data_IF_446254585472
#
_entry.id   IF_446254585472
#
_cell.length_a   1.000
_cell.length_b   1.000
_cell.length_c   1.000
_cell.angle_alpha   90.00
_cell.angle_beta   90.00
_cell.angle_gamma   90.00
#
_symmetry.space_group_name_H-M   'P 1'
#
loop_
_entity.id
_entity.type
_entity.pdbx_description
1 polymer ?
#
# COMPACT_ATOMS: atom_id res chain seq x y z
N UNK A 1 21.13 -10.95 4.53
CA UNK A 1 20.04 -10.81 5.13
C UNK A 1 18.49 -9.49 4.65
N UNK A 2 17.91 -9.29 5.02
CA UNK A 2 17.06 -8.40 4.29
C UNK A 2 17.07 -7.65 5.73
N UNK A 3 17.50 -6.14 5.60
CA UNK A 3 17.65 -5.46 6.70
C UNK A 3 16.60 -4.24 6.58
N UNK A 4 15.79 -3.60 7.59
CA UNK A 4 14.59 -2.35 7.23
C UNK A 4 16.00 -1.38 8.03
N UNK A 5 16.04 -0.32 6.91
CA UNK A 5 16.18 1.05 7.28
C UNK A 5 15.04 1.69 7.62
N UNK A 6 15.25 2.68 8.58
CA UNK A 6 14.08 4.04 8.44
C UNK A 6 14.75 5.35 8.29
N UNK A 7 14.01 6.10 8.34
CA UNK A 7 14.20 7.45 8.35
C UNK A 7 15.82 8.25 7.69
N UNK A 8 16.55 8.73 8.19
CA UNK A 8 17.88 9.67 7.09
C UNK A 8 18.53 8.33 6.62
N UNK A 9 18.41 6.81 7.32
CA UNK A 9 19.29 5.74 6.89
C UNK A 9 19.14 5.67 5.17
N UNK A 10 17.87 5.34 5.15
CA UNK A 10 17.08 5.48 3.64
C UNK A 10 17.33 5.73 2.51
N UNK A 11 18.91 6.74 2.79
CA UNK A 11 19.08 7.70 1.69
C UNK A 11 20.85 8.10 1.83
N UNK A 12 21.83 7.28 2.91
CA UNK A 12 23.06 7.32 3.01
C UNK A 12 23.70 6.52 2.10
N UNK A 13 23.65 5.52 1.25
CA UNK A 13 25.29 4.97 1.12
C UNK A 13 25.42 5.43 -0.15
N UNK A 14 24.68 6.68 -1.00
CA UNK A 14 25.41 7.34 -2.43
C UNK A 14 26.79 7.84 -1.73
N UNK A 15 27.52 8.32 -0.26
CA UNK A 15 28.39 8.94 -0.27
C UNK A 15 29.70 7.83 0.22
N UNK A 16 29.56 6.87 -0.22
CA UNK A 16 30.74 5.82 0.35
C UNK A 16 31.66 5.19 -0.76
N UNK A 17 31.98 5.65 -2.00
CA UNK A 17 32.76 5.36 -2.88
C UNK A 17 33.63 6.92 -3.14
N UNK A 18 35.20 6.49 -2.25
CA UNK A 18 35.91 7.69 -2.38
C UNK A 18 36.91 8.91 -3.58
N UNK A 19 36.61 10.01 -3.10
CA UNK A 19 37.14 11.03 -3.95
C UNK A 19 37.20 12.02 -3.18
N UNK A 20 38.50 12.07 -2.83
CA UNK A 20 38.82 13.22 -1.75
C UNK A 20 39.41 14.12 -2.43
N UNK A 21 38.85 14.86 -3.27
CA UNK A 21 38.93 15.81 -4.16
C UNK A 21 37.45 17.48 -4.38
N UNK A 22 37.85 18.43 -3.75
CA UNK A 22 37.71 19.43 -3.71
C UNK A 22 36.48 20.27 -4.63
N UNK A 23 35.90 19.22 -4.87
CA UNK A 23 35.17 19.87 -6.03
C UNK A 23 33.61 20.03 -5.51
N UNK A 24 32.66 21.36 -5.16
CA UNK A 24 31.29 21.10 -5.25
C UNK A 24 30.52 20.55 -6.27
N UNK A 25 29.98 19.27 -6.57
CA UNK A 25 29.32 18.66 -7.43
C UNK A 25 28.08 18.37 -6.61
N UNK A 26 27.16 18.83 -6.28
CA UNK A 26 25.94 17.79 -5.76
C UNK A 26 25.44 17.17 -6.62
N UNK A 27 25.35 15.60 -5.82
CA UNK A 27 24.34 15.03 -6.28
C UNK A 27 22.79 15.35 -6.10
N UNK A 28 22.51 16.00 -7.12
CA UNK A 28 21.12 16.43 -7.14
C UNK A 28 19.81 15.41 -6.60
N UNK A 29 19.92 14.59 -5.36
CA UNK A 29 19.26 13.64 -4.91
C UNK A 29 17.44 14.09 -5.23
N UNK A 30 17.16 13.38 -6.41
CA UNK A 30 15.42 13.92 -6.53
C UNK A 30 14.46 13.04 -5.54
N UNK A 31 14.45 12.65 -4.56
CA UNK A 31 14.32 12.65 -3.60
C UNK A 31 13.88 13.65 -2.71
N UNK A 32 13.39 14.58 -2.94
CA UNK A 32 12.97 15.39 -1.98
C UNK A 32 12.30 14.97 -0.80
N UNK A 33 12.25 15.83 0.47
CA UNK A 33 11.78 15.48 1.92
C UNK A 33 11.32 17.13 2.40
N UNK A 34 10.14 16.95 3.17
CA UNK A 34 9.88 18.19 3.91
C UNK A 34 10.44 17.94 5.42
N UNK A 35 10.64 16.98 6.04
CA UNK A 35 11.38 16.23 7.26
C UNK A 35 12.75 15.77 7.70
N UNK A 36 13.25 15.68 6.41
CA UNK A 36 14.56 14.77 6.75
C UNK A 36 13.89 13.13 6.17
N UNK A 37 13.01 12.94 5.16
CA UNK A 37 12.89 11.75 5.96
C UNK A 37 12.49 10.66 7.08
N UNK A 38 12.04 11.37 7.79
CA UNK A 38 11.26 10.96 9.14
C UNK A 38 10.13 9.85 8.97
N UNK A 39 10.20 8.59 9.04
CA UNK A 39 9.14 8.04 8.78
C UNK A 39 8.93 7.00 7.29
N UNK A 40 9.77 7.13 6.78
CA UNK A 40 10.47 6.66 5.21
C UNK A 40 10.66 5.12 5.59
N UNK A 41 10.65 4.33 5.40
CA UNK A 41 10.86 2.75 5.11
C UNK A 41 11.02 2.49 3.97
N UNK A 42 12.35 1.71 4.11
CA UNK A 42 12.96 0.87 3.06
C UNK A 42 13.60 -0.66 3.54
N UNK A 43 13.29 -1.88 2.86
CA UNK A 43 13.91 -2.68 3.05
C UNK A 43 15.01 -2.88 1.99
N UNK A 44 16.35 -3.84 2.39
CA UNK A 44 17.43 -3.58 1.89
C UNK A 44 18.27 -4.94 1.71
N UNK A 45 18.42 -5.73 0.65
CA UNK A 45 19.08 -6.86 0.71
C UNK A 45 20.40 -6.73 1.20
N UNK A 46 21.10 -7.30 1.97
CA UNK A 46 22.61 -7.36 2.56
C UNK A 46 23.06 -8.86 2.14
N UNK A 47 23.60 -9.30 1.52
CA UNK A 47 24.42 -10.49 1.33
C UNK A 47 25.65 -11.06 2.15
N UNK A 48 26.22 -10.13 2.31
CA UNK A 48 27.33 -10.17 3.62
C UNK A 48 26.95 -10.18 5.35
N UNK A 49 24.94 -9.68 5.49
CA UNK A 49 25.06 -9.97 6.61
C UNK A 49 23.98 -11.24 7.04
N UNK A 50 24.00 -11.24 8.54
CA UNK A 50 23.10 -12.44 8.87
C UNK A 50 24.65 -13.42 9.60
N UNK A 51 24.17 -13.90 11.08
CA UNK A 51 24.91 -14.98 11.17
C UNK A 51 24.38 -16.24 10.89
N UNK A 52 25.00 -17.21 10.84
CA UNK A 52 23.92 -18.70 10.74
C UNK A 52 22.27 -18.86 11.62
N UNK A 53 22.98 -18.81 12.77
CA UNK A 53 21.79 -18.92 14.02
C UNK A 53 20.52 -17.61 13.11
N UNK A 54 21.00 -16.48 12.80
CA UNK A 54 19.76 -15.40 12.60
C UNK A 54 19.18 -15.62 11.25
N UNK A 55 19.93 -15.91 10.29
CA UNK A 55 19.43 -16.68 8.75
C UNK A 55 18.65 -17.94 9.31
N UNK A 56 18.95 -18.81 10.47
CA UNK A 56 18.19 -19.78 10.48
C UNK A 56 16.81 -19.52 10.84
N UNK A 57 16.65 -18.79 11.96
CA UNK A 57 15.75 -18.07 12.68
C UNK A 57 14.59 -17.55 11.10
N UNK A 58 15.09 -16.60 9.75
CA UNK A 58 14.53 -16.16 9.32
C UNK A 58 14.00 -17.45 8.45
N UNK A 59 14.68 -18.62 7.85
CA UNK A 59 13.87 -19.53 7.11
C UNK A 59 13.15 -20.19 7.72
N UNK A 60 13.26 -20.20 9.17
CA UNK A 60 11.96 -20.92 10.63
C UNK A 60 10.77 -20.00 10.19
N UNK A 61 11.11 -19.09 10.67
CA UNK A 61 10.01 -18.06 10.42
C UNK A 61 8.80 -17.77 8.96
N UNK A 62 9.67 -17.44 7.82
CA UNK A 62 9.16 -17.80 6.34
C UNK A 62 8.58 -19.70 6.39
N UNK A 63 9.28 -20.42 6.45
CA UNK A 63 8.40 -22.17 6.69
C UNK A 63 7.37 -22.19 7.70
N UNK A 64 7.92 -21.76 8.76
CA UNK A 64 6.46 -20.95 9.72
C UNK A 64 5.33 -20.28 9.65
N UNK A 65 5.39 -19.58 8.36
CA UNK A 65 4.62 -19.15 7.55
C UNK A 65 3.98 -19.66 6.84
N UNK A 66 4.54 -19.98 6.03
CA UNK A 66 4.00 -20.97 4.70
C UNK A 66 3.28 -22.64 5.06
N UNK A 67 3.71 -22.95 5.87
CA UNK A 67 3.16 -24.27 6.65
C UNK A 67 1.50 -23.77 7.32
N UNK A 68 1.32 -22.83 7.71
CA UNK A 68 -0.14 -22.21 8.06
C UNK A 68 -0.62 -21.22 7.68
N UNK A 69 -0.11 -20.43 6.22
CA UNK A 69 -0.58 -19.86 5.13
C UNK A 69 -2.57 -19.53 5.12
N UNK A 70 -2.80 -21.02 5.44
CA UNK A 70 -4.14 -21.07 5.35
C UNK A 70 -5.22 -21.10 6.84
N UNK A 71 -4.27 -20.66 7.97
CA UNK A 71 -5.16 -20.55 9.29
C UNK A 71 -5.36 -19.30 9.70
N UNK A 72 -3.74 -18.95 9.13
CA UNK A 72 -3.23 -17.27 9.86
C UNK A 72 -2.93 -16.57 8.22
N UNK A 73 -3.72 -15.86 7.71
CA UNK A 73 -2.91 -15.19 6.66
C UNK A 73 -2.30 -13.91 7.09
N UNK A 74 -3.00 -13.06 8.00
CA UNK A 74 -1.93 -12.16 8.29
C UNK A 74 -0.46 -12.57 8.96
N UNK A 75 0.42 -11.41 8.28
CA UNK A 75 1.66 -11.64 8.85
C UNK A 75 2.10 -11.06 10.37
N UNK A 76 2.75 -11.02 10.95
CA UNK A 76 3.28 -10.57 12.80
C UNK A 76 5.00 -10.14 12.48
N UNK A 77 5.30 -9.17 11.34
CA UNK A 77 6.56 -9.04 11.30
C UNK A 77 7.38 -9.45 11.98
N UNK A 78 7.58 -10.72 11.45
CA UNK A 78 8.77 -11.85 12.45
C UNK A 78 9.89 -11.05 12.10
N UNK A 79 10.91 -10.81 10.91
CA UNK A 79 11.82 -10.25 10.56
C UNK A 79 11.99 -9.39 11.38
N UNK A 80 11.32 -8.08 11.04
CA UNK A 80 11.42 -6.49 12.13
C UNK A 80 12.02 -6.92 13.09
N UNK A 81 10.67 -7.80 13.66
CA UNK A 81 10.73 -8.09 15.16
C UNK A 81 12.40 -8.75 15.64
N UNK A 82 12.36 -9.29 14.77
CA UNK A 82 14.26 -10.25 14.58
C UNK A 82 15.26 -9.28 14.97
N UNK A 83 15.14 -8.06 14.09
CA UNK A 83 16.00 -6.97 13.41
C UNK A 83 15.97 -6.07 14.92
N UNK A 84 14.70 -5.31 15.48
CA UNK A 84 14.67 -4.46 16.63
C UNK A 84 14.58 -5.36 17.51
N UNK A 85 14.51 -6.28 18.26
CA UNK A 85 14.69 -7.18 19.34
C UNK A 85 16.13 -7.28 19.43
N UNK A 86 17.33 -7.02 18.85
CA UNK A 86 18.86 -6.49 18.46
C UNK A 86 19.12 -5.29 18.59
N UNK A 87 18.15 -4.61 17.89
CA UNK A 87 18.43 -2.91 17.79
C UNK A 87 17.97 -2.17 19.26
N UNK A 88 16.90 -2.39 19.77
CA UNK A 88 16.61 -2.06 20.82
C UNK A 88 15.96 -3.10 21.88
N UNK A 89 17.07 -3.67 22.79
CA UNK A 89 16.99 -5.00 23.93
C UNK A 89 15.91 -4.26 24.53
N UNK A 90 14.98 -5.22 25.19
CA UNK A 90 14.42 -5.05 26.14
C UNK A 90 14.75 -4.77 27.81
N UNK A 91 13.85 -3.68 28.36
CA UNK A 91 14.50 -3.36 29.72
C UNK A 91 14.44 -4.07 31.03
N UNK A 92 13.35 -5.05 30.78
CA UNK A 92 12.96 -5.98 31.62
C UNK A 92 11.92 -7.18 31.45
N UNK A 93 12.56 -8.62 31.72
CA UNK A 93 12.03 -9.83 31.60
C UNK A 93 9.99 -9.93 32.50
N UNK A 94 9.55 -9.37 32.47
CA UNK A 94 8.39 -9.37 33.07
C UNK A 94 7.45 -9.92 33.06
N UNK A 95 7.03 -11.06 33.63
CA UNK A 95 6.65 -12.66 33.81
C UNK A 95 5.05 -12.53 33.05
N UNK A 96 4.45 -13.30 32.23
CA UNK A 96 3.20 -13.34 32.00
C UNK A 96 2.83 -14.45 32.93
N UNK A 97 1.27 -13.56 33.34
CA UNK A 97 0.10 -13.67 33.70
C UNK A 97 -0.78 -14.20 32.92
N UNK A 98 -1.36 -15.23 33.06
CA UNK A 98 -2.72 -15.76 32.15
C UNK A 98 -3.23 -15.69 32.93
N UNK A 99 -4.58 -15.03 32.23
CA UNK A 99 -6.17 -15.02 32.96
C UNK A 99 -6.71 -15.58 32.59
N UNK A 100 -8.09 -16.35 33.46
CA UNK A 100 -8.95 -17.65 32.84
C UNK A 100 -10.44 -16.43 32.56
N UNK A 101 -11.16 -16.53 31.60
CA UNK A 101 -12.35 -15.93 31.29
C UNK A 101 -13.59 -15.65 32.11
N UNK A 102 -13.04 -16.48 33.30
CA UNK A 102 -13.99 -16.30 34.61
C UNK A 102 -13.10 -16.08 36.17
N UNK A 103 -12.04 -15.23 36.02
CA UNK A 103 -11.08 -14.82 36.83
C UNK A 103 -11.73 -13.56 37.36
N UNK A 104 -11.23 -12.98 38.70
CA UNK A 104 -11.71 -11.36 38.78
C UNK A 104 -9.91 -10.83 38.19
N UNK A 105 -9.97 -9.78 37.72
CA UNK A 105 -8.81 -9.07 36.81
C UNK A 105 -8.45 -8.18 38.18
N UNK A 106 -7.40 -8.66 38.94
CA UNK A 106 -7.15 -7.78 39.60
C UNK A 106 -6.04 -7.53 39.06
N UNK A 107 -5.67 -5.80 40.02
CA UNK A 107 -5.01 -4.43 39.39
C UNK A 107 -3.47 -4.75 38.99
N UNK A 108 -2.97 -5.80 39.87
CA UNK A 108 -1.51 -6.53 39.14
C UNK A 108 -1.63 -6.98 38.13
N UNK A 109 -2.57 -7.74 38.00
CA UNK A 109 -2.19 -8.50 36.25
C UNK A 109 -2.71 -7.50 35.02
N UNK A 110 -3.87 -5.91 35.51
CA UNK A 110 -3.63 -5.34 34.50
C UNK A 110 -2.22 -4.34 34.44
N UNK A 111 -1.69 -4.06 35.63
CA UNK A 111 -0.23 -3.34 35.75
C UNK A 111 0.83 -4.35 35.13
N UNK A 112 1.00 -5.57 35.47
CA UNK A 112 1.75 -6.45 34.64
C UNK A 112 2.13 -6.87 33.31
N UNK A 113 0.49 -6.58 32.62
CA UNK A 113 -0.06 -6.94 31.19
C UNK A 113 0.30 -5.68 30.68
N UNK A 114 0.07 -4.39 30.65
CA UNK A 114 0.28 -2.74 30.93
C UNK A 114 2.31 -2.48 30.72
N UNK A 115 2.33 -3.34 31.27
CA UNK A 115 4.06 -3.03 31.79
C UNK A 115 4.68 -4.05 30.12
N UNK A 116 4.73 -5.30 30.12
CA UNK A 116 4.49 -6.40 28.96
C UNK A 116 4.24 -5.55 27.86
N UNK A 117 3.18 -4.72 28.08
CA UNK A 117 2.91 -4.08 26.61
C UNK A 117 3.53 -2.89 26.30
N UNK A 118 3.85 -2.13 26.98
CA UNK A 118 4.72 -0.97 26.88
C UNK A 118 6.00 -1.40 26.22
N UNK A 119 6.59 -2.32 27.29
CA UNK A 119 8.11 -2.91 26.98
C UNK A 119 8.43 -3.61 25.72
N UNK A 120 7.32 -4.31 25.32
CA UNK A 120 6.94 -4.93 23.65
C UNK A 120 7.17 -3.56 22.62
N UNK A 121 6.19 -2.65 22.76
CA UNK A 121 6.10 -1.51 21.65
C UNK A 121 7.25 -0.71 21.79
N UNK A 122 7.95 -0.60 22.72
CA UNK A 122 8.71 0.30 22.78
C UNK A 122 10.52 -0.42 22.43
N UNK A 123 10.56 -2.35 22.53
CA UNK A 123 11.22 -2.51 21.44
C UNK A 123 11.17 -2.68 19.91
N UNK A 124 9.54 -2.68 19.39
CA UNK A 124 9.68 -2.67 18.26
C UNK A 124 9.39 -1.00 17.72
N UNK A 125 10.13 -0.09 18.73
CA UNK A 125 10.36 1.45 17.65
C UNK A 125 11.13 1.64 17.15
N UNK A 126 10.45 2.65 16.09
CA UNK A 126 12.39 2.98 15.06
C UNK A 126 12.64 4.15 15.66
N UNK A 127 14.16 4.18 15.74
CA UNK A 127 15.38 5.20 15.86
C UNK A 127 14.48 6.67 15.56
N UNK A 128 13.65 6.77 14.75
CA UNK A 128 13.71 8.05 14.42
C UNK A 128 12.19 8.32 14.82
N UNK A 129 11.61 7.38 15.75
CA UNK A 129 10.11 7.85 17.11
C UNK A 129 9.06 7.27 16.34
N UNK A 130 8.96 6.22 15.31
CA UNK A 130 8.10 5.68 14.40
C UNK A 130 7.49 4.45 14.72
N UNK A 131 6.37 3.87 14.41
CA UNK A 131 6.26 2.37 14.27
C UNK A 131 5.94 1.66 13.18
N UNK A 132 7.23 0.84 12.32
CA UNK A 132 7.01 -0.22 11.52
C UNK A 132 6.21 -1.32 11.74
N UNK A 133 5.79 -2.10 10.96
CA UNK A 133 4.88 -3.07 11.25
C UNK A 133 3.26 -2.72 9.88
N UNK A 134 3.18 -4.56 9.95
CA UNK A 134 2.49 -4.81 8.76
C UNK A 134 1.00 -3.88 8.67
N UNK A 135 0.85 -3.76 7.23
CA UNK A 135 -0.95 -2.59 6.53
C UNK A 135 -0.69 -3.42 5.50
N UNK A 136 -0.32 -4.48 4.85
CA UNK A 136 -1.02 -4.80 3.51
C UNK A 136 -2.19 -6.06 3.62
N UNK A 137 -2.88 -6.69 2.54
CA UNK A 137 -3.93 -6.63 1.98
C UNK A 137 -4.53 -7.30 0.83
N UNK A 138 -4.53 -5.75 0.18
CA UNK A 138 -5.37 -5.52 -1.32
C UNK A 138 -3.92 -6.73 -2.02
N UNK A 139 -4.82 -7.34 -2.98
CA UNK A 139 -3.90 -8.31 -3.73
C UNK A 139 -4.29 -8.15 -5.63
N UNK A 140 -4.30 -6.78 -5.61
CA UNK A 140 -4.26 -6.07 -7.38
C UNK A 140 -2.86 -4.99 -7.32
N UNK A 141 -2.42 -4.76 -6.15
CA UNK A 141 -1.27 -4.08 -6.03
C UNK A 141 0.38 -3.98 -6.84
N UNK A 142 0.47 -5.17 -6.35
CA UNK A 142 1.61 -5.61 -6.79
C UNK A 142 1.60 -6.25 -8.18
N UNK A 143 0.76 -6.56 -8.67
CA UNK A 143 0.58 -6.63 -10.08
C UNK A 143 0.43 -5.40 -10.77
N UNK A 144 -0.14 -4.05 -10.39
CA UNK A 144 0.37 -2.86 -11.33
C UNK A 144 1.42 -2.16 -11.17
N UNK A 145 1.97 -2.31 -10.27
CA UNK A 145 3.91 -2.05 -10.34
C UNK A 145 4.14 -3.03 -10.98
N UNK A 146 4.33 -4.33 -11.35
CA UNK A 146 4.98 -5.19 -11.95
C UNK A 146 4.83 -5.13 -13.48
N UNK A 147 3.54 -4.76 -14.11
CA UNK A 147 2.64 -4.48 -15.09
C UNK A 147 4.10 -3.22 -15.64
N UNK A 148 3.70 -2.12 -15.15
CA UNK A 148 4.30 -0.54 -14.94
C UNK A 148 5.64 -0.54 -15.26
N UNK A 149 6.49 -1.77 -14.14
CA UNK A 149 7.82 -1.67 -14.59
C UNK A 149 8.40 -2.80 -15.58
N UNK A 150 7.60 -3.52 -16.04
CA UNK A 150 7.54 -4.30 -17.11
C UNK A 150 7.56 -3.85 -18.99
N UNK A 151 6.43 -2.70 -18.78
CA UNK A 151 6.04 -1.81 -19.79
C UNK A 151 7.29 -0.92 -20.38
N UNK A 152 7.55 -0.43 -19.31
CA UNK A 152 8.58 0.61 -19.10
C UNK A 152 9.83 0.02 -19.09
N UNK A 153 10.66 -1.11 -19.37
CA UNK A 153 11.64 -2.41 -19.44
C UNK A 153 12.28 -1.97 -17.90
N UNK A 154 11.75 -1.25 -17.14
CA UNK A 154 12.58 -1.01 -15.48
C UNK A 154 12.50 -2.20 -14.68
N UNK A 155 11.76 -3.37 -15.03
CA UNK A 155 11.48 -4.34 -13.91
C UNK A 155 13.42 -4.92 -13.30
N UNK A 156 14.00 -5.03 -14.26
CA UNK A 156 15.27 -5.51 -13.77
C UNK A 156 16.14 -4.58 -13.15
N UNK A 157 16.15 -3.38 -13.08
CA UNK A 157 16.79 -2.09 -12.66
C UNK A 157 15.77 -1.88 -11.57
N UNK A 158 14.70 -1.74 -10.99
CA UNK A 158 14.21 -1.50 -9.80
C UNK A 158 13.91 -3.04 -8.75
N UNK A 159 14.16 -4.05 -9.77
CA UNK A 159 13.93 -4.94 -8.71
C UNK A 159 14.89 -5.76 -8.44
N UNK A 160 15.83 -6.07 -7.38
CA UNK A 160 16.65 -7.34 -7.71
C UNK A 160 16.12 -9.00 -7.20
N UNK A 161 17.21 -9.71 -7.71
CA UNK A 161 16.91 -11.14 -7.57
C UNK A 161 15.88 -11.57 -6.17
N UNK A 162 16.54 -11.19 -5.76
CA UNK A 162 15.57 -11.41 -4.23
C UNK A 162 14.20 -10.71 -4.25
N UNK A 163 14.33 -9.24 -3.89
CA UNK A 163 12.94 -8.72 -4.25
C UNK A 163 12.02 -9.15 -5.04
N UNK A 164 12.51 -10.12 -6.20
CA UNK A 164 11.10 -10.89 -7.10
C UNK A 164 10.90 -11.77 -6.26
N UNK A 165 11.96 -12.37 -5.39
CA UNK A 165 12.00 -14.04 -4.97
C UNK A 165 10.73 -13.99 -3.66
N UNK A 166 11.10 -12.51 -2.99
CA UNK A 166 9.97 -12.28 -2.18
C UNK A 166 8.50 -11.63 -2.83
N UNK A 167 8.58 -11.26 -3.76
CA UNK A 167 7.22 -11.27 -4.49
C UNK A 167 6.96 -12.33 -4.59
N UNK A 168 7.50 -13.48 -5.14
CA UNK A 168 6.99 -14.94 -5.92
C UNK A 168 6.67 -15.35 -4.70
N UNK A 169 7.55 -15.20 -3.55
CA UNK A 169 7.03 -16.19 -2.31
C UNK A 169 5.62 -15.32 -1.61
N UNK A 170 5.41 -13.56 -1.64
CA UNK A 170 4.29 -13.66 -1.23
C UNK A 170 3.26 -13.81 -1.66
N UNK A 171 2.94 -13.91 -3.40
CA UNK A 171 1.93 -14.38 -3.96
C UNK A 171 1.50 -16.06 -3.84
N UNK A 172 2.82 -16.84 -3.43
CA UNK A 172 2.45 -18.29 -3.39
C UNK A 172 2.32 -18.96 -1.73
N UNK A 173 2.08 -17.68 -1.28
CA UNK A 173 2.05 -17.58 0.00
C UNK A 173 -0.02 -17.69 0.20
N UNK A 174 -0.20 -16.76 -0.44
CA UNK A 174 -1.34 -16.22 -0.63
C UNK A 174 -2.36 -16.82 -1.54
N UNK A 175 -2.36 -17.81 -2.60
CA UNK A 175 -2.74 -18.46 -2.93
C UNK A 175 -3.88 -19.15 -1.99
N UNK A 176 -4.98 -19.34 -2.89
CA UNK A 176 -6.12 -20.02 -2.33
C UNK A 176 -6.05 -21.20 -2.71
N UNK A 177 -6.64 -22.43 -1.71
CA UNK A 177 -6.62 -24.08 -2.16
C UNK A 177 -7.54 -24.42 -3.53
N UNK A 178 -8.24 -23.24 -4.28
CA UNK A 178 -8.52 -23.88 -5.02
C UNK A 178 -7.87 -23.43 -6.33
N UNK A 179 -6.42 -22.48 -6.13
CA UNK A 179 -5.43 -22.31 -7.26
C UNK A 179 -5.47 -20.50 -7.52
N UNK A 180 -6.52 -20.28 -7.08
CA UNK A 180 -6.99 -18.29 -7.33
C UNK A 180 -6.28 -17.45 -5.79
N UNK A 181 -6.93 -16.13 -6.74
CA UNK A 181 -6.08 -15.42 -5.46
C UNK A 181 -7.62 -14.14 -5.56
N UNK A 182 -7.76 -13.68 -4.02
CA UNK A 182 -8.83 -12.77 -3.93
C UNK A 182 -8.42 -11.62 -4.42
N UNK A 183 -9.05 -10.28 -3.98
CA UNK A 183 -9.45 -9.08 -3.84
C UNK A 183 -8.32 -8.21 -2.67
N UNK A 184 -8.42 -9.11 -1.67
CA UNK A 184 -7.48 -9.15 -0.86
C UNK A 184 -6.89 -10.28 0.04
N UNK A 185 -6.13 -10.38 1.22
CA UNK A 185 -5.25 -11.72 1.26
C UNK A 185 -6.55 -12.48 2.11
N UNK A 186 -7.18 -12.21 2.84
CA UNK A 186 -8.22 -12.72 3.54
C UNK A 186 -9.23 -12.87 2.71
N UNK A 187 -9.39 -12.92 1.28
CA UNK A 187 -10.83 -12.87 0.29
C UNK A 187 -11.04 -14.41 -0.67
N UNK A 188 -11.94 -14.61 -0.87
CA UNK A 188 -12.69 -16.04 -1.70
C UNK A 188 -11.55 -15.22 -3.15
N UNK A 189 -11.47 -16.26 -3.86
CA UNK A 189 -11.07 -16.31 -5.39
C UNK A 189 -11.76 -15.35 -6.26
N UNK A 190 -11.17 -14.54 -6.92
CA UNK A 190 -11.63 -13.30 -7.77
C UNK A 190 -11.03 -13.79 -9.33
N UNK A 191 -11.91 -13.50 -10.65
CA UNK A 191 -10.96 -13.28 -11.45
C UNK A 191 -10.40 -11.88 -11.86
N UNK A 192 -10.25 -11.03 -11.19
CA UNK A 192 -9.64 -9.66 -11.06
C UNK A 192 -8.14 -10.21 -9.99
N UNK A 193 -8.48 -11.09 -9.03
CA UNK A 193 -7.36 -11.58 -8.17
C UNK A 193 -6.60 -12.30 -8.85
N UNK A 194 -6.95 -13.09 -8.99
CA UNK A 194 -6.47 -14.70 -10.10
C UNK A 194 -5.27 -14.41 -11.11
N UNK A 195 -6.48 -13.62 -12.36
CA UNK A 195 -5.86 -13.31 -13.16
C UNK A 195 -4.31 -12.30 -13.40
N UNK A 196 -5.17 -11.03 -12.15
CA UNK A 196 -3.56 -10.24 -12.53
C UNK A 196 -2.13 -10.83 -11.58
N UNK A 197 -2.36 -11.68 -10.66
CA UNK A 197 -1.36 -12.34 -10.06
C UNK A 197 -0.50 -13.24 -10.33
N UNK A 198 -1.48 -13.84 -11.21
CA UNK A 198 -0.96 -15.37 -12.50
C UNK A 198 0.39 -14.18 -13.65
N UNK A 199 -0.47 -13.05 -13.85
CA UNK A 199 0.05 -12.17 -15.01
C UNK A 199 1.35 -11.83 -14.23
N UNK A 200 1.23 -11.41 -13.27
CA UNK A 200 2.54 -11.02 -12.43
C UNK A 200 3.69 -12.02 -12.18
N UNK A 201 3.39 -13.63 -11.76
CA UNK A 201 4.38 -14.45 -11.46
C UNK A 201 4.95 -14.60 -12.91
N UNK A 202 4.02 -14.61 -14.06
CA UNK A 202 4.27 -14.74 -15.59
C UNK A 202 5.21 -13.83 -16.17
N UNK A 203 5.32 -12.63 -15.82
CA UNK A 203 5.83 -11.78 -15.57
C UNK A 203 7.41 -11.36 -15.16
N UNK A 204 7.41 -11.68 -13.25
CA UNK A 204 8.91 -11.94 -12.62
C UNK A 204 9.65 -13.67 -13.45
N UNK A 205 8.96 -14.23 -14.03
CA UNK A 205 9.64 -14.91 -14.82
C UNK A 205 9.31 -16.73 -14.57
N UNK A 206 8.26 -16.93 -13.88
CA UNK A 206 7.86 -18.35 -13.23
C UNK A 206 7.37 -19.39 -14.39
N UNK A 207 6.87 -19.93 -14.64
CA UNK A 207 6.83 -20.70 -15.59
C UNK A 207 4.93 -20.46 -16.14
N UNK A 208 4.27 -20.98 -16.95
CA UNK A 208 2.99 -21.32 -17.36
C UNK A 208 3.02 -22.63 -16.68
N UNK A 209 3.88 -23.80 -17.11
CA UNK A 209 4.14 -24.91 -16.52
C UNK A 209 5.98 -25.86 -16.38
N UNK A 210 5.88 -24.90 -14.75
CA UNK A 210 7.03 -25.13 -14.34
C UNK A 210 7.11 -26.33 -13.67
N UNK A 211 6.64 -27.14 -13.44
CA UNK A 211 6.14 -28.05 -12.61
C UNK A 211 5.35 -27.89 -11.43
N UNK A 212 5.02 -26.79 -10.48
CA UNK A 212 4.95 -26.39 -9.55
C UNK A 212 2.64 -26.22 -9.89
N UNK A 213 2.47 -27.39 -9.60
CA UNK A 213 1.14 -27.46 -9.62
C UNK A 213 0.35 -25.59 -9.14
N UNK A 214 0.67 -24.60 -8.71
CA UNK A 214 0.17 -23.41 -8.10
C UNK A 214 -0.46 -22.85 -9.50
N UNK A 215 1.32 -22.97 -10.80
CA UNK A 215 0.70 -22.04 -11.94
C UNK A 215 -0.55 -22.61 -12.47
N UNK A 216 -0.07 -23.82 -12.46
CA UNK A 216 -1.36 -24.67 -13.63
C UNK A 216 -2.78 -24.74 -12.99
N UNK A 217 -2.84 -24.75 -11.58
CA UNK A 217 -4.25 -24.67 -10.70
C UNK A 217 -5.12 -23.12 -11.09
N UNK A 218 -3.39 -22.07 -10.90
CA UNK A 218 -4.53 -20.72 -11.18
C UNK A 218 -4.94 -20.67 -12.62
N UNK A 219 -4.33 -21.16 -13.72
CA UNK A 219 -4.26 -20.89 -14.85
C UNK A 219 -5.93 -21.87 -15.53
N UNK A 220 -6.00 -23.30 -14.49
CA UNK A 220 -7.00 -23.68 -14.31
C UNK A 220 -8.02 -23.13 -14.36
N UNK A 221 -7.77 -22.21 -12.78
CA UNK A 221 -9.14 -21.30 -12.03
C UNK A 221 -9.56 -20.46 -13.07
N UNK A 222 -8.71 -19.82 -13.51
CA UNK A 222 -8.91 -18.40 -14.62
C UNK A 222 -9.74 -18.85 -15.80
N UNK A 223 -9.44 -20.35 -16.63
CA UNK A 223 -10.03 -20.85 -17.17
C UNK A 223 -11.86 -21.45 -17.05
N UNK A 224 -11.41 -22.15 -16.46
CA UNK A 224 -13.13 -22.83 -15.48
C UNK A 224 -14.14 -21.53 -15.31
N UNK A 225 -13.61 -20.30 -14.79
CA UNK A 225 -14.41 -19.14 -14.53
C UNK A 225 -14.44 -18.44 -15.50
N UNK A 226 -14.14 -18.39 -16.73
CA UNK A 226 -15.12 -18.32 -17.93
C UNK A 226 -13.89 -17.36 -18.86
N UNK A 227 -12.53 -17.04 -18.22
CA UNK A 227 -11.37 -16.22 -18.80
C UNK A 227 -11.46 -15.09 -18.47
N UNK A 228 -10.53 -14.21 -18.64
CA UNK A 228 -9.89 -13.09 -18.39
C UNK A 228 -10.87 -12.05 -19.07
N UNK A 229 -11.78 -12.42 -20.17
CA UNK A 229 -12.54 -11.44 -20.91
C UNK A 229 -13.87 -11.04 -19.53
N UNK A 230 -14.21 -11.86 -18.43
CA UNK A 230 -14.75 -11.07 -17.41
C UNK A 230 -14.34 -10.80 -16.35
N UNK A 231 -13.19 -10.23 -16.25
CA UNK A 231 -12.14 -9.46 -15.69
C UNK A 231 -12.57 -8.32 -15.13
N UNK A 232 -12.76 -7.46 -13.84
CA UNK A 232 -12.89 -6.71 -13.36
C UNK A 232 -12.71 -4.95 -14.62
N UNK A 233 -13.22 -4.05 -14.66
CA UNK A 233 -13.06 -2.69 -15.18
C UNK A 233 -11.36 -2.71 -15.57
N UNK A 234 -11.01 -2.45 -13.83
CA UNK A 234 -9.57 -2.15 -13.44
C UNK A 234 -8.25 -2.66 -13.74
N UNK A 235 -8.88 -4.73 -13.80
CA UNK A 235 -8.29 -5.47 -14.58
C UNK A 235 -8.21 -4.87 -16.35
N UNK A 236 -9.37 -5.04 -17.10
CA UNK A 236 -9.70 -4.63 -18.13
C UNK A 236 -8.10 -3.47 -18.61
N UNK A 237 -8.41 -2.14 -17.80
CA UNK A 237 -7.50 -1.40 -18.38
C UNK A 237 -5.89 -2.15 -18.02
N UNK A 238 -5.57 -2.84 -16.95
CA UNK A 238 -4.18 -3.15 -16.21
C UNK A 238 -3.34 -4.23 -18.17
N UNK A 239 -4.46 -5.32 -18.21
CA UNK A 239 -4.22 -6.14 -19.29
C UNK A 239 -4.41 -5.36 -20.60
N UNK A 240 -5.19 -4.10 -20.75
CA UNK A 240 -4.76 -3.27 -22.27
C UNK A 240 -3.52 -2.36 -21.99
N UNK A 241 -3.27 -1.81 -21.02
CA UNK A 241 -1.73 -1.04 -21.00
C UNK A 241 -0.71 -2.13 -21.23
N UNK A 242 -0.82 -3.65 -20.64
CA UNK A 242 0.59 -4.47 -20.80
C UNK A 242 0.52 -5.25 -22.19
N UNK A 243 -1.06 -5.11 -22.68
CA UNK A 243 -1.50 -5.70 -24.18
C UNK A 243 -1.48 -7.13 -24.42
N UNK A 244 -2.34 -7.71 -23.52
CA UNK A 244 -2.85 -9.11 -23.10
C UNK A 244 -5.02 -8.93 -23.09
N UNK A 245 -4.87 -7.52 -23.52
CA UNK A 245 -6.68 -7.44 -23.41
C UNK A 245 -6.86 -6.21 -24.44
N UNK A 246 -7.68 -6.07 -25.25
CA UNK A 246 -7.75 -5.21 -26.46
C UNK A 246 -9.08 -3.74 -25.81
N UNK A 247 -8.35 -2.60 -26.25
CA UNK A 247 -8.85 -1.40 -25.67
C UNK A 247 -10.12 -1.60 -26.36
N UNK A 248 -11.12 -1.68 -26.93
CA UNK A 248 -12.55 -1.78 -27.39
C UNK A 248 -12.87 -2.78 -26.45
N UNK A 249 -12.62 -3.63 -25.49
CA UNK A 249 -13.32 -4.48 -24.41
C UNK A 249 -12.79 -3.34 -23.42
N UNK A 250 -12.61 -2.39 -23.14
CA UNK A 250 -12.97 -1.41 -21.88
C UNK A 250 -13.95 -0.59 -21.61
N UNK A 251 -15.26 -0.52 -20.85
CA UNK A 251 -15.90 1.06 -21.40
C UNK A 251 -15.05 2.13 -21.01
N UNK A 252 -15.56 3.26 -21.55
CA UNK A 252 -14.75 4.56 -21.72
C UNK A 252 -14.35 4.92 -20.78
N UNK A 253 -13.34 5.57 -20.92
CA UNK A 253 -12.29 6.60 -19.35
C UNK A 253 -12.12 7.94 -20.09
N UNK A 254 -13.30 8.83 -20.53
CA UNK A 254 -13.01 9.83 -21.05
C UNK A 254 -12.06 10.62 -20.71
N UNK A 255 -10.86 11.13 -20.94
CA UNK A 255 -10.09 12.43 -20.79
C UNK A 255 -10.80 13.70 -20.87
N UNK A 256 -11.71 13.06 -21.89
CA UNK A 256 -12.52 14.89 -22.12
C UNK A 256 -13.37 15.33 -20.65
N UNK A 257 -13.75 14.38 -19.91
CA UNK A 257 -14.23 14.81 -18.49
C UNK A 257 -13.79 15.97 -17.54
N UNK A 258 -12.35 15.61 -17.85
CA UNK A 258 -11.54 17.05 -17.05
C UNK A 258 -11.37 18.44 -17.82
N UNK A 259 -12.33 18.30 -18.78
CA UNK A 259 -12.07 19.73 -19.46
C UNK A 259 -13.63 20.46 -18.60
N UNK A 260 -14.42 19.78 -18.25
CA UNK A 260 -15.90 19.89 -17.93
C UNK A 260 -15.90 21.46 -17.04
N UNK A 261 -16.98 22.28 -16.95
CA UNK A 261 -16.93 23.19 -15.91
C UNK A 261 -17.11 22.88 -14.94
N UNK A 262 -16.33 23.04 -13.86
CA UNK A 262 -16.09 22.60 -12.26
C UNK A 262 -17.60 23.24 -11.71
N UNK A 263 -18.43 23.43 -12.44
CA UNK A 263 -20.21 23.44 -12.13
C UNK A 263 -20.91 22.30 -12.13
N UNK A 264 -20.79 21.41 -13.12
CA UNK A 264 -21.02 20.54 -13.62
C UNK A 264 -20.92 19.39 -12.28
N UNK A 265 -21.93 18.11 -11.71
CA UNK A 265 -21.72 17.59 -10.63
C UNK A 265 -20.72 16.14 -11.43
N UNK A 266 -20.63 15.66 -12.31
CA UNK A 266 -20.18 14.88 -12.55
C UNK A 266 -18.35 15.60 -13.21
N UNK A 267 -18.60 16.48 -12.39
CA UNK A 267 -16.14 17.00 -12.60
C UNK A 267 -15.94 16.55 -12.16
N UNK A 268 -14.30 16.07 -12.22
CA UNK A 268 -13.54 14.89 -11.76
C UNK A 268 -13.50 15.88 -10.51
N UNK A 269 -12.88 16.97 -10.12
CA UNK A 269 -12.31 17.88 -9.13
C UNK A 269 -13.67 17.68 -7.59
N UNK A 270 -14.66 17.16 -8.31
CA UNK A 270 -15.54 16.77 -7.17
C UNK A 270 -15.71 15.69 -6.64
N UNK A 271 -15.18 14.16 -7.24
CA UNK A 271 -14.96 13.23 -6.72
C UNK A 271 -14.19 13.26 -5.48
N UNK A 272 -14.24 11.89 -5.27
CA UNK A 272 -13.45 11.65 -3.73
C UNK A 272 -11.62 11.53 -4.15
N UNK A 273 -10.68 11.87 -3.50
CA UNK A 273 -9.63 11.88 -3.91
C UNK A 273 -8.86 10.90 -4.84
N UNK A 274 -9.16 10.01 -4.01
CA UNK A 274 -8.57 8.11 -4.30
C UNK A 274 -9.01 7.85 -5.79
N UNK A 275 -10.11 7.91 -5.73
CA UNK A 275 -10.95 7.74 -7.18
C UNK A 275 -10.37 8.67 -8.43
N UNK A 276 -10.71 10.47 -7.70
CA UNK A 276 -9.96 10.85 -9.14
C UNK A 276 -8.55 10.79 -9.72
N UNK A 277 -7.47 10.58 -8.19
CA UNK A 277 -6.34 10.36 -8.63
C UNK A 277 -5.82 9.00 -9.11
N UNK A 278 -6.86 7.95 -8.91
CA UNK A 278 -6.79 7.09 -9.92
C UNK A 278 -6.84 7.49 -11.45
N UNK A 279 -8.11 7.44 -11.27
CA UNK A 279 -9.00 7.68 -12.71
C UNK A 279 -8.10 8.50 -13.69
N UNK A 280 -7.62 9.55 -13.29
CA UNK A 280 -6.86 10.83 -14.04
C UNK A 280 -5.56 9.72 -14.85
N UNK A 281 -4.83 9.04 -14.53
CA UNK A 281 -3.86 7.99 -15.72
C UNK A 281 -4.46 7.21 -16.16
N UNK A 282 -5.22 6.21 -15.50
CA UNK A 282 -6.03 6.23 -16.29
C UNK A 282 -6.94 6.31 -17.89
N UNK A 283 -7.84 7.40 -17.81
CA UNK A 283 -8.19 8.19 -18.43
C UNK A 283 -7.28 8.64 -19.55
N UNK A 284 -6.03 9.55 -19.16
CA UNK A 284 -4.88 9.21 -20.23
C UNK A 284 -4.55 8.17 -20.58
N UNK A 285 -4.16 6.77 -20.13
CA UNK A 285 -3.48 5.78 -21.04
C UNK A 285 -4.76 5.60 -21.74
N UNK A 286 -5.94 5.50 -21.57
CA UNK A 286 -7.52 4.87 -22.09
C UNK A 286 -7.29 5.87 -23.59
N UNK A 287 -7.09 7.63 -23.34
CA UNK A 287 -7.09 8.53 -24.31
C UNK A 287 -6.24 7.80 -25.21
N UNK A 288 -4.59 7.68 -24.74
CA UNK A 288 -3.62 7.59 -25.74
C UNK A 288 -3.91 6.42 -26.21
N UNK A 289 -4.71 5.04 -25.97
CA UNK A 289 -4.74 4.22 -26.52
C UNK A 289 -3.47 3.05 -25.81
N UNK A 290 -2.39 3.29 -24.84
CA UNK A 290 -1.10 3.12 -24.52
C UNK A 290 -0.93 1.77 -24.57
N UNK A 291 -0.58 0.65 -24.96
CA UNK A 291 -0.22 -0.53 -25.31
C UNK A 291 1.52 -1.05 -24.86
N UNK A 292 1.88 -1.64 -24.29
CA UNK A 292 3.32 -2.01 -23.86
C UNK A 292 3.92 -2.94 -25.18
N UNK A 293 5.21 -2.92 -24.87
CA UNK A 293 5.84 -3.81 -25.76
C UNK A 293 5.76 -5.72 -25.86
N UNK A 294 4.88 -5.78 -27.14
CA UNK A 294 4.22 -7.37 -26.94
C UNK A 294 5.49 -7.99 -27.01
N UNK A 295 6.19 -8.65 -26.09
CA UNK A 295 7.07 -9.99 -25.87
C UNK A 295 6.76 -10.93 -25.94
N UNK A 296 7.98 -12.20 -26.15
CA UNK A 296 7.11 -13.87 -26.00
C UNK A 296 6.40 -14.17 -24.94
N UNK A 297 6.11 -13.01 -23.73
CA UNK A 297 5.51 -13.61 -22.49
C UNK A 297 4.32 -13.20 -22.98
N UNK A 298 4.30 -12.06 -23.50
CA UNK A 298 3.05 -11.24 -23.80
C UNK A 298 1.92 -12.35 -24.53
N UNK A 299 2.86 -12.65 -26.16
CA UNK A 299 2.55 -13.41 -26.90
C UNK A 299 1.67 -14.92 -26.43
N UNK A 300 2.42 -15.33 -24.97
CA UNK A 300 2.08 -16.58 -24.17
C UNK A 300 0.81 -16.55 -23.37
N UNK A 301 0.80 -15.15 -22.18
CA UNK A 301 -0.38 -14.79 -21.90
C UNK A 301 -2.08 -14.65 -22.73
N UNK A 302 -1.82 -14.44 -24.07
CA UNK A 302 -2.61 -14.28 -24.85
C UNK A 302 -3.34 -15.71 -25.09
N UNK A 303 -2.62 -16.49 -24.81
CA UNK A 303 -3.31 -18.01 -24.95
C UNK A 303 -3.23 -18.34 -23.55
N UNK A 304 -3.06 -18.19 -22.19
CA UNK A 304 -3.01 -18.72 -21.44
C UNK A 304 -4.33 -18.36 -20.72
N UNK A 305 -5.01 -17.06 -20.89
CA UNK A 305 -5.95 -16.12 -20.03
C UNK A 305 -7.08 -16.30 -20.43
N UNK A 306 -7.73 -17.14 -21.98
CA UNK A 306 -8.39 -17.00 -22.32
C UNK A 306 -8.86 -18.25 -23.02
N UNK A 307 -10.48 -18.26 -22.95
CA UNK A 307 -11.38 -19.67 -23.38
C UNK A 307 -11.24 -19.93 -24.84
N UNK A 308 -10.93 -19.04 -25.49
CA UNK A 308 -11.06 -19.04 -27.31
C UNK A 308 -10.10 -18.53 -27.74
N UNK A 309 -9.46 -18.26 -28.45
CA UNK A 309 -8.36 -17.81 -29.60
C UNK A 309 -8.23 -16.98 -29.19
N UNK A 310 -7.05 -15.39 -28.93
CA UNK A 310 -7.16 -14.31 -28.82
C UNK A 310 -7.49 -13.25 -30.06
N UNK A 311 -7.55 -13.77 -31.03
CA UNK A 311 -7.69 -13.17 -32.65
C UNK A 311 -9.66 -13.46 -32.50
N UNK A 312 -10.72 -14.25 -31.98
CA UNK A 312 -11.86 -14.60 -32.14
C UNK A 312 -12.74 -13.85 -30.92
N UNK A 313 -11.78 -12.84 -29.88
CA UNK A 313 -12.51 -12.51 -29.02
C UNK A 313 -13.70 -11.43 -29.57
N UNK A 314 -14.99 -11.55 -29.32
CA UNK A 314 -15.49 -10.08 -29.47
C UNK A 314 -15.57 -9.23 -27.94
N UNK A 315 -14.39 -8.71 -28.41
CA UNK A 315 -14.13 -7.26 -27.34
C UNK A 315 -15.50 -6.41 -27.11
N UNK A 316 -16.31 -6.13 -28.02
CA UNK A 316 -17.07 -5.41 -27.67
C UNK A 316 -18.32 -6.08 -26.68
N UNK A 317 -18.51 -7.03 -26.49
CA UNK A 317 -19.51 -8.18 -25.87
C UNK A 317 -18.62 -8.36 -24.69
N UNK A 318 -17.55 -8.48 -24.40
CA UNK A 318 -16.46 -8.75 -23.43
C UNK A 318 -16.37 -7.14 -22.79
N UNK A 319 -16.70 -5.92 -23.45
CA UNK A 319 -16.42 -4.33 -22.55
C UNK A 319 -17.50 -4.90 -21.44
N UNK A 320 -18.74 -5.45 -21.30
CA UNK A 320 -19.62 -5.46 -20.18
C UNK A 320 -19.60 -7.16 -19.48
N UNK A 321 -19.22 -7.68 -19.81
CA UNK A 321 -18.76 -8.76 -19.11
C UNK A 321 -17.72 -8.60 -17.61
N UNK A 322 -18.37 -9.16 -16.79
CA UNK A 322 -17.83 -9.31 -15.36
C UNK A 322 -18.39 -10.49 -14.53
N UNK A 323 -17.05 -11.15 -14.01
CA UNK A 323 -17.27 -12.60 -13.19
C UNK A 323 -18.40 -12.22 -12.29
N UNK A 324 -18.97 -12.84 -11.81
CA UNK A 324 -19.74 -12.78 -10.52
C UNK A 324 -18.99 -13.29 -8.88
N UNK A 325 -18.02 -13.54 -9.06
CA UNK A 325 -17.20 -13.67 -7.98
C UNK A 325 -16.57 -12.15 -7.73
N UNK A 326 -16.20 -11.29 -8.94
CA UNK A 326 -15.97 -9.74 -8.67
C UNK A 326 -16.98 -8.62 -8.74
N UNK A 327 -18.32 -8.99 -8.35
CA UNK A 327 -19.29 -8.31 -8.97
C UNK A 327 -20.39 -7.95 -7.67
N UNK A 328 -19.44 -7.10 -6.61
CA UNK A 328 -19.49 -6.71 -5.45
C UNK A 328 -20.55 -5.43 -5.72
N UNK A 329 -20.27 -4.90 -6.71
CA UNK A 329 -21.22 -3.67 -7.35
C UNK A 329 -21.91 -4.01 -8.62
N UNK A 330 -22.91 -4.52 -8.99
CA UNK A 330 -23.60 -4.47 -10.25
C UNK A 330 -24.01 -3.13 -11.04
N UNK A 331 -23.47 -2.93 -12.23
CA UNK A 331 -24.09 -1.62 -12.80
C UNK A 331 -25.53 -1.36 -13.02
N UNK A 332 -25.99 -0.22 -12.13
CA UNK A 332 -27.27 0.14 -12.46
C UNK A 332 -28.17 0.49 -13.41
N UNK A 333 -29.00 -0.44 -14.05
CA UNK A 333 -29.57 0.24 -15.08
C UNK A 333 -30.76 1.45 -15.27
N UNK A 334 -30.59 2.29 -13.99
CA UNK A 334 -31.25 3.11 -13.62
C UNK A 334 -30.13 4.80 -13.08
N UNK A 335 -29.95 5.92 -13.41
CA UNK A 335 -29.16 6.51 -12.85
C UNK A 335 -29.80 7.27 -11.54
N UNK A 336 -30.89 7.36 -11.30
CA UNK A 336 -31.20 7.78 -10.01
C UNK A 336 -31.45 7.05 -8.88
N UNK A 337 -30.52 6.78 -7.85
CA UNK A 337 -31.07 6.27 -6.69
C UNK A 337 -29.62 6.69 -5.23
N UNK A 338 -29.63 6.66 -4.09
CA UNK A 338 -29.89 7.37 -2.84
C UNK A 338 -28.27 6.57 -1.97
N UNK A 339 -27.35 5.86 -3.00
CA UNK A 339 -26.75 4.45 -3.05
C UNK A 339 -25.10 5.93 -2.24
N UNK A 340 -24.74 6.99 -2.77
CA UNK A 340 -23.99 7.53 -2.70
C UNK A 340 -23.36 8.23 -1.33
N UNK A 341 -24.23 7.95 -0.50
CA UNK A 341 -23.86 8.46 0.94
C UNK A 341 -23.05 7.84 2.09
N UNK A 342 -22.55 6.45 1.92
CA UNK A 342 -22.18 6.03 2.79
C UNK A 342 -20.82 5.10 2.54
N UNK A 343 -20.22 4.96 1.43
CA UNK A 343 -18.81 4.76 0.87
C UNK A 343 -17.20 5.59 0.83
N UNK A 344 -17.38 6.37 1.72
CA UNK A 344 -15.61 6.87 2.48
C UNK A 344 -15.56 5.20 3.40
N UNK A 345 -14.51 4.57 3.30
CA UNK A 345 -13.29 5.55 3.17
C UNK A 345 -12.25 4.88 2.67
N UNK A 346 -10.54 5.19 2.94
CA UNK A 346 -9.46 4.40 2.58
C UNK A 346 -8.56 4.31 1.32
N UNK A 347 -7.86 4.31 0.87
CA UNK A 347 -7.33 3.81 -0.07
C UNK A 347 -5.87 3.23 -0.44
N UNK A 348 -4.67 4.20 -0.43
CA UNK A 348 -3.20 4.10 -0.81
C UNK A 348 -2.33 5.19 -0.53
N UNK A 349 -1.23 4.61 0.44
CA UNK A 349 -0.13 5.60 0.89
C UNK A 349 1.25 5.18 0.52
N UNK A 350 1.62 3.91 0.27
CA UNK A 350 1.52 2.83 1.00
C UNK A 350 2.52 1.40 0.52
N UNK A 351 4.30 1.55 0.68
CA UNK A 351 5.26 -0.46 0.90
C UNK A 351 5.41 -0.74 1.65
N UNK A 352 5.13 -2.16 1.72
CA UNK A 352 6.20 -2.76 2.74
C UNK A 352 6.28 -4.65 2.21
N UNK A 353 7.46 -4.78 3.18
CA UNK A 353 7.69 -6.70 3.36
C UNK A 353 7.93 -7.22 4.66
N UNK A 354 6.73 -8.17 4.99
CA UNK A 354 6.73 -9.47 5.97
C UNK A 354 7.25 -10.60 5.62
N UNK A 355 6.96 -11.57 6.88
CA UNK A 355 7.61 -12.72 6.87
C UNK A 355 6.58 -13.59 5.25
N UNK A 356 5.82 -13.27 5.06
CA UNK A 356 4.42 -13.72 3.77
C UNK A 356 5.42 -13.29 2.40
N UNK A 357 6.33 -12.10 2.68
CA UNK A 357 6.64 -11.76 1.40
C UNK A 357 6.44 -10.04 1.27
N UNK A 358 7.03 -9.26 0.23
CA UNK A 358 6.99 -8.03 0.03
C UNK A 358 5.59 -7.65 -0.36
N UNK A 359 4.62 -6.70 0.12
CA UNK A 359 3.41 -6.00 0.23
C UNK A 359 3.17 -4.93 0.15
N UNK A 360 2.38 -4.20 0.65
CA UNK A 360 1.90 -2.90 0.91
C UNK A 360 1.52 -1.95 2.23
N UNK A 361 2.03 -0.79 2.48
CA UNK A 361 1.91 -0.02 4.19
C UNK A 361 0.93 0.95 4.45
N UNK A 362 1.36 1.44 5.63
CA UNK A 362 0.98 2.55 6.50
C UNK A 362 1.27 2.63 7.70
N UNK A 363 1.40 4.10 8.33
CA UNK A 363 2.25 4.21 9.54
C UNK A 363 1.40 5.00 10.48
N UNK A 364 2.15 5.07 11.90
CA UNK A 364 2.13 6.04 13.40
C UNK A 364 3.19 6.35 13.55
N UNK A 365 3.44 6.93 15.08
CA UNK A 365 4.53 7.03 15.46
C UNK A 365 4.66 8.26 16.75
N UNK A 366 5.18 8.55 17.82
CA UNK A 366 5.36 9.02 18.86
C UNK A 366 5.94 10.66 18.91
N UNK A 367 5.77 11.42 20.02
CA UNK A 367 5.70 12.78 19.96
C UNK A 367 6.78 13.52 19.38
N UNK A 368 8.14 13.45 19.27
CA UNK A 368 9.36 13.97 18.52
C UNK A 368 8.47 13.78 16.89
N UNK A 369 8.36 12.58 16.66
CA UNK A 369 8.27 11.87 15.49
C UNK A 369 6.96 13.17 15.23
N UNK A 370 5.56 12.76 15.99
CA UNK A 370 4.71 13.89 15.44
C UNK A 370 4.79 15.49 15.06
N UNK A 371 5.96 16.17 15.95
CA UNK A 371 6.15 17.14 15.98
C UNK A 371 7.22 17.35 14.44
N UNK A 372 7.64 16.67 14.22
CA UNK A 372 8.84 16.54 13.22
C UNK A 372 7.82 16.17 11.41
N UNK A 373 6.36 15.42 11.71
CA UNK A 373 6.08 14.85 10.87
C UNK A 373 4.64 15.89 9.97
N UNK A 374 4.29 17.65 10.86
CA UNK A 374 3.07 17.80 10.71
C UNK A 374 3.88 18.29 9.11
N UNK A 375 3.04 18.55 8.52
CA UNK A 375 3.00 18.91 7.16
C UNK A 375 3.31 20.75 7.46
N UNK A 376 4.86 21.68 6.92
CA UNK A 376 4.74 22.88 7.55
C UNK A 376 4.58 24.00 6.57
N UNK A 377 4.27 23.70 4.95
CA UNK A 377 3.70 24.55 3.91
C UNK A 377 2.66 23.44 3.03
N UNK A 378 2.29 24.33 2.54
CA UNK A 378 0.87 24.63 1.13
C UNK A 378 1.51 23.59 0.23
N UNK A 379 0.73 22.25 -0.45
CA UNK A 379 1.77 21.75 -2.23
C UNK A 379 1.76 23.39 -2.70
N UNK A 380 3.11 23.44 -3.39
CA UNK A 380 3.40 24.52 -4.30
C UNK A 380 2.14 24.59 -5.54
N UNK A 381 1.94 25.72 -5.64
CA UNK A 381 1.20 26.48 -7.26
C UNK A 381 -0.38 26.52 -6.71
N UNK A 382 -1.58 26.67 -7.26
CA UNK A 382 -2.76 27.24 -6.81
C UNK A 382 -3.08 25.22 -6.48
N UNK A 383 -3.46 25.91 -5.03
CA UNK A 383 -4.61 24.23 -4.66
C UNK A 383 -5.58 24.43 -5.29
N UNK A 384 -6.75 25.32 -5.74
CA UNK A 384 -7.97 25.10 -6.37
C UNK A 384 -7.99 24.77 -7.94
N UNK A 385 -6.84 24.72 -8.47
CA UNK A 385 -7.02 24.25 -9.54
C UNK A 385 -6.55 23.00 -9.55
N UNK A 386 -5.41 22.25 -8.32
CA UNK A 386 -5.10 21.18 -8.53
C UNK A 386 -6.39 20.50 -7.83
N UNK A 387 -7.15 21.28 -7.51
CA UNK A 387 -8.29 20.67 -6.55
C UNK A 387 -7.85 19.80 -4.54
N UNK A 388 -6.47 20.38 -4.69
CA UNK A 388 -6.08 19.69 -3.54
C UNK A 388 -6.97 20.92 -2.07
N UNK A 389 -7.21 20.26 -1.12
CA UNK A 389 -7.13 20.91 -0.09
C UNK A 389 -5.58 21.83 0.61
N UNK A 390 -6.06 22.81 2.03
CA UNK A 390 -4.67 22.93 2.24
C UNK A 390 -4.22 22.31 3.12
N UNK A 391 -2.79 22.06 3.26
CA UNK A 391 -1.81 21.06 4.29
C UNK A 391 -1.61 21.35 5.16
N UNK A 392 -0.77 22.71 5.17
CA UNK A 392 0.20 23.49 6.42
C UNK A 392 -1.06 23.10 7.52
N UNK A 393 -0.64 23.14 8.24
CA UNK A 393 -0.46 22.43 9.74
C UNK A 393 -1.04 21.04 9.90
N UNK A 394 -1.29 20.28 8.76
CA UNK A 394 -2.26 19.16 8.38
C UNK A 394 -0.79 17.84 9.21
N UNK A 395 -1.79 16.82 9.90
CA UNK A 395 -0.49 15.30 9.57
C UNK A 395 -1.30 14.85 8.50
N UNK A 396 -0.66 13.95 7.74
CA UNK A 396 -0.78 12.96 6.58
C UNK A 396 -0.76 11.29 7.69
N UNK A 397 -1.65 10.11 6.86
CA UNK A 397 -1.51 9.03 7.34
C UNK A 397 -0.57 8.37 7.41
N UNK A 398 0.65 9.15 6.33
CA UNK A 398 1.56 7.68 6.24
C UNK A 398 2.87 8.89 6.83
N UNK A 399 3.42 9.93 5.44
CA UNK A 399 4.49 10.82 6.27
C UNK A 399 4.75 12.16 5.97
N UNK A 400 5.11 12.98 6.47
CA UNK A 400 5.30 14.51 5.83
C UNK A 400 5.31 14.71 4.38
N UNK A 401 6.28 13.73 4.26
CA UNK A 401 6.14 13.78 2.38
C UNK A 401 5.26 13.28 1.17
N UNK A 402 4.48 12.90 2.04
CA UNK A 402 3.79 12.06 1.26
C UNK A 402 2.27 13.65 1.06
N UNK A 403 2.14 14.47 2.44
CA UNK A 403 1.71 16.01 2.06
C UNK A 403 0.17 15.78 1.66
N UNK A 404 -0.47 14.77 1.99
CA UNK A 404 -1.94 14.64 1.80
C UNK A 404 -2.94 15.40 3.25
N UNK A 405 -3.18 15.87 3.50
CA UNK A 405 -3.85 16.09 4.82
C UNK A 405 -5.35 15.35 4.76
N UNK A 406 -5.22 14.53 5.87
CA UNK A 406 -6.38 13.66 6.45
C UNK A 406 -6.95 14.31 7.58
N UNK A 407 -8.44 14.56 8.01
CA UNK A 407 -8.77 15.31 9.20
C UNK A 407 -8.90 14.56 10.41
N UNK A 408 -9.04 13.10 10.51
CA UNK A 408 -8.93 12.30 11.76
C UNK A 408 -7.33 12.42 12.14
N UNK A 409 -6.74 11.66 11.21
CA UNK A 409 -5.10 11.93 11.31
C UNK A 409 -4.69 13.42 12.09
N UNK A 410 -5.29 14.55 11.31
CA UNK A 410 -4.78 15.78 11.88
C UNK A 410 -5.74 16.07 13.16
N UNK A 411 -6.64 15.26 13.42
CA UNK A 411 -6.93 15.75 14.84
C UNK A 411 -6.60 14.89 15.59
N UNK A 412 -6.10 13.52 15.23
CA UNK A 412 -5.31 12.78 15.98
C UNK A 412 -3.73 13.03 16.85
N UNK A 413 -3.10 13.29 15.56
CA UNK A 413 -1.80 14.38 15.66
C UNK A 413 -2.28 15.83 16.68
N UNK A 414 -2.88 16.27 16.60
CA UNK A 414 -3.17 17.70 17.17
C UNK A 414 -3.19 17.11 18.81
N UNK A 415 -4.03 16.04 18.87
CA UNK A 415 -4.89 15.56 20.20
C UNK A 415 -3.66 15.21 20.97
N UNK A 416 -2.82 13.99 20.19
CA UNK A 416 -1.50 13.73 20.69
C UNK A 416 -0.58 14.81 21.51
N UNK A 417 -0.15 15.95 20.07
CA UNK A 417 0.84 16.92 20.91
C UNK A 417 0.46 17.49 21.83
N UNK A 418 -0.93 17.98 22.34
CA UNK A 418 -1.99 18.63 23.08
C UNK A 418 -1.78 17.72 24.36
N UNK A 419 -2.06 16.41 24.46
CA UNK A 419 -1.69 15.61 25.55
C UNK A 419 -0.28 15.00 26.01
N UNK A 420 0.43 15.29 25.32
CA UNK A 420 1.97 15.46 25.39
C UNK A 420 2.42 16.69 26.20
N UNK A 421 2.50 17.58 25.68
CA UNK A 421 1.81 19.22 26.25
C UNK A 421 1.90 19.13 27.34
N UNK A 422 1.60 18.40 28.39
CA UNK A 422 0.96 18.05 29.63
C UNK A 422 1.93 17.39 30.67
N UNK A 423 2.94 16.75 29.70
CA UNK A 423 3.82 16.09 30.54
C UNK A 423 5.62 16.73 30.94
N UNK A 424 6.27 16.75 31.29
CA UNK A 424 7.66 17.62 31.81
C UNK A 424 8.50 16.93 30.89
N UNK A 425 9.05 18.47 30.46
CA UNK A 425 9.89 18.75 29.21
C UNK A 425 11.15 17.90 29.18
N UNK A 426 11.27 17.50 30.11
CA UNK A 426 12.61 16.79 30.16
C UNK A 426 12.35 15.07 29.99
N UNK A 427 11.28 14.67 29.82
CA UNK A 427 10.68 13.07 29.73
C UNK A 427 9.72 13.02 28.42
N UNK A 428 9.41 14.25 27.60
CA UNK A 428 8.73 14.75 26.31
C UNK A 428 9.54 15.43 25.54
N UNK A 429 10.59 16.17 25.71
CA UNK A 429 11.14 17.14 24.77
C UNK A 429 10.02 18.13 25.00
N UNK A 430 9.69 19.56 24.17
CA UNK A 430 9.66 20.77 24.48
C UNK A 430 8.01 20.42 23.33
N UNK A 431 7.57 21.52 24.01
CA UNK A 431 6.35 21.56 23.37
C UNK A 431 6.13 22.41 21.90
N UNK A 432 4.95 21.95 20.51
CA UNK A 432 4.89 22.64 19.67
C UNK A 432 4.66 24.28 19.91
N UNK A 433 5.04 25.08 19.55
CA UNK A 433 4.80 26.67 19.34
C UNK A 433 3.21 26.46 18.73
N UNK A 434 2.67 27.84 19.30
CA UNK A 434 1.11 27.84 19.66
C UNK A 434 0.40 28.36 17.74
N UNK A 435 1.93 29.12 16.67
CA UNK A 435 1.57 29.32 15.68
C UNK A 435 1.11 27.61 14.66
N UNK A 436 1.95 26.46 15.30
CA UNK A 436 1.80 25.51 14.83
C UNK A 436 0.49 24.17 15.38
N UNK A 437 0.25 24.99 16.20
CA UNK A 437 -1.36 24.47 16.78
C UNK A 437 -2.48 25.28 16.29
N UNK A 438 -2.69 26.38 15.59
CA UNK A 438 -3.53 27.49 14.92
C UNK A 438 -3.42 26.74 13.64
N UNK A 439 -2.28 26.61 12.90
CA UNK A 439 -1.83 26.02 11.66
C UNK A 439 -2.82 24.64 11.41
N UNK A 440 -2.88 23.80 12.65
CA UNK A 440 -3.53 22.32 12.32
C UNK A 440 -4.87 22.84 13.09
N UNK A 441 -5.63 23.45 13.63
CA UNK A 441 -6.86 23.91 13.53
C UNK A 441 -7.06 25.02 12.48
N UNK A 442 -6.49 25.17 11.40
CA UNK A 442 -6.92 26.06 10.38
C UNK A 442 -7.30 24.90 9.16
N UNK A 443 -6.35 23.82 9.17
CA UNK A 443 -6.56 22.57 8.90
C UNK A 443 -8.16 21.56 8.91
N UNK A 444 -8.57 21.87 9.79
CA UNK A 444 -9.71 21.22 11.04
C UNK A 444 -10.84 22.07 10.71
N UNK A 445 -10.69 23.46 10.62
CA UNK A 445 -12.34 24.54 10.32
C UNK A 445 -12.81 24.35 8.83
N UNK A 446 -11.98 24.24 7.80
CA UNK A 446 -13.03 23.95 6.42
C UNK A 446 -13.06 22.31 6.03
N UNK A 447 -12.90 21.37 7.32
CA UNK A 447 -13.49 19.84 6.69
C UNK A 447 -14.83 20.25 7.62
N UNK A 448 -15.47 20.98 8.46
CA UNK A 448 -16.67 21.61 8.13
C UNK A 448 -17.71 21.32 7.16
N UNK A 449 -18.00 20.14 6.65
CA UNK A 449 -18.69 19.66 6.20
C UNK A 449 -20.44 20.26 6.93
N UNK A 450 -21.12 21.00 6.03
CA UNK A 450 -22.28 21.67 6.84
C UNK A 450 -23.02 20.57 7.99
N UNK A 451 -22.93 20.35 9.20
CA UNK A 451 -23.36 19.86 10.02
C UNK A 451 -25.08 20.78 10.10
N UNK A 452 -25.10 21.81 9.76
CA UNK A 452 -26.57 22.77 9.46
C UNK A 452 -26.85 21.93 8.15
N UNK A 453 -26.67 21.09 7.05
CA UNK A 453 -27.27 20.81 6.14
C UNK A 453 -27.86 18.91 7.08
N UNK A 454 -27.75 18.63 8.05
CA UNK A 454 -27.89 17.37 8.51
C UNK A 454 -29.02 17.88 9.80
N UNK A 455 -29.20 19.21 9.91
CA UNK A 455 -30.11 20.15 10.78
C UNK A 455 -31.33 20.56 9.99
N UNK A 456 -30.88 20.66 8.42
CA UNK A 456 -32.22 21.28 7.50
C UNK A 456 -32.56 19.65 7.01
N UNK A 457 -32.66 18.96 7.15
CA UNK A 457 -32.96 17.93 6.72
C UNK A 457 -34.08 17.30 7.92
N UNK A 458 -34.23 17.27 9.10
CA UNK A 458 -35.46 17.01 10.48
C UNK A 458 -36.69 18.49 10.32
#
# INVERSE_FOLDING_TARGET
MWKLKTGAETVREERNNGDESGGSTGSETWLRTLNGHLGRQVWEFHPELGTPEELQQIEDARRGFSDRRFEKRHSSDLLMRIQFAKENPSFSTVPQIKVQDTEEITKEAVTITLQRAINFYSTIQAHDGHWPGDYGGPMFLIPGLVITLSITGALNAVLSKEHIREICRYLYNHQNKDGGWGLHIEGPSTMFGTALNYVTLRLLGEGAEDGLEAMEQARKWILDHGGATAITSWGKMWLSVLGVYEWSGNNPLPPEIWLFPYLLPCHPGRMWCHCRMVYLPMSYLYGKRFVGPITPTIRSLRKELYTVPYHEIDWNEARNLCAKEDLYYPHPLDPNLEAFKLHLPRIFDYLWIAEDGMKMQGYNGTHDYIKDTQVLEDCPGDLNFWYRHISKGAWPFSTADHGWPISDCTAEGLKAVLLLSTFPSETVGKSLDLKRLYDAVNVLLPYRILMVALQLMN
#
